data_IF_461461198874
#
_entry.id   IF_461461198874
#
_cell.length_a   1.000
_cell.length_b   1.000
_cell.length_c   1.000
_cell.angle_alpha   90.00
_cell.angle_beta   90.00
_cell.angle_gamma   90.00
#
_symmetry.space_group_name_H-M   'P 1'
#
loop_
_entity.id
_entity.type
_entity.pdbx_description
1 polymer ?
#
# COMPACT_ATOMS: atom_id res chain seq x y z
N UNK A 1 -9.50 -16.36 -17.09
CA UNK A 1 -8.84 -17.02 -17.82
C UNK A 1 -8.27 -18.05 -17.04
N UNK A 2 -7.30 -18.81 -17.73
CA UNK A 2 -6.20 -19.62 -16.85
C UNK A 2 -5.48 -18.33 -15.96
N UNK A 3 -5.88 -17.79 -15.16
CA UNK A 3 -4.97 -17.15 -13.89
C UNK A 3 -4.19 -17.90 -13.39
N UNK A 4 -2.65 -17.29 -14.04
CA UNK A 4 -1.63 -17.98 -13.77
C UNK A 4 -1.67 -16.86 -12.05
N UNK A 5 -1.21 -17.60 -10.93
CA UNK A 5 -1.05 -17.21 -9.79
C UNK A 5 -0.28 -15.95 -9.53
N UNK A 6 -0.31 -14.65 -9.59
CA UNK A 6 0.34 -13.58 -9.82
C UNK A 6 2.02 -13.82 -9.19
N UNK A 7 3.10 -13.38 -9.70
CA UNK A 7 4.67 -14.21 -9.37
C UNK A 7 5.06 -13.92 -8.14
N UNK A 8 4.12 -12.60 -7.34
CA UNK A 8 4.41 -12.23 -6.26
C UNK A 8 3.83 -13.02 -5.15
N UNK A 9 2.55 -13.54 -5.26
CA UNK A 9 2.20 -14.95 -4.55
C UNK A 9 2.14 -15.83 -4.79
N UNK A 10 3.35 -16.48 -5.64
CA UNK A 10 3.64 -17.46 -5.76
C UNK A 10 5.56 -17.76 -5.27
N UNK A 11 5.55 -16.78 -5.80
CA UNK A 11 7.42 -16.50 -4.85
C UNK A 11 7.23 -16.97 -3.34
N UNK A 12 6.52 -16.11 -2.62
CA UNK A 12 5.76 -15.84 -1.05
C UNK A 12 5.36 -17.63 -1.16
N UNK A 13 4.74 -18.30 -1.37
CA UNK A 13 4.31 -19.51 -1.04
C UNK A 13 5.42 -20.37 -1.32
N UNK A 14 5.82 -20.52 -2.01
CA UNK A 14 7.29 -21.37 -2.29
C UNK A 14 8.30 -20.85 -1.37
N UNK A 15 8.33 -19.88 -0.81
CA UNK A 15 9.48 -19.48 0.82
C UNK A 15 8.53 -20.40 1.86
N UNK A 16 7.09 -20.56 1.66
CA UNK A 16 6.67 -20.56 2.58
C UNK A 16 6.18 -20.17 3.85
N UNK A 17 5.99 -18.57 2.64
CA UNK A 17 5.25 -17.35 3.75
C UNK A 17 3.92 -17.22 3.58
N UNK A 18 3.17 -16.90 4.46
CA UNK A 18 2.13 -16.41 4.50
C UNK A 18 1.89 -14.68 4.07
N UNK A 19 2.75 -13.76 4.14
CA UNK A 19 2.50 -12.72 3.73
C UNK A 19 3.83 -12.02 2.70
N UNK A 20 2.99 -11.16 2.11
CA UNK A 20 3.91 -10.40 0.99
C UNK A 20 5.03 -9.26 1.86
N UNK A 21 6.41 -8.98 1.31
CA UNK A 21 6.85 -8.06 1.46
C UNK A 21 5.85 -6.96 0.77
N UNK A 22 6.08 -5.47 1.34
CA UNK A 22 5.30 -4.20 0.96
C UNK A 22 5.61 -3.86 -0.70
N UNK A 23 6.70 -4.20 -1.10
CA UNK A 23 7.49 -4.27 -2.38
C UNK A 23 6.48 -5.47 -3.29
N UNK A 24 6.64 -6.89 -2.91
CA UNK A 24 5.54 -7.46 -3.44
C UNK A 24 4.18 -7.28 -3.45
N UNK A 25 3.50 -6.58 -2.42
CA UNK A 25 2.21 -6.15 -2.38
C UNK A 25 2.34 -5.06 -3.61
N UNK A 26 3.06 -4.12 -4.13
CA UNK A 26 3.01 -2.90 -4.44
C UNK A 26 3.54 -3.99 -6.39
N UNK A 27 4.37 -4.15 -6.28
CA UNK A 27 4.14 -5.47 -7.89
C UNK A 27 2.57 -5.98 -8.02
N UNK A 28 2.32 -6.57 -6.97
CA UNK A 28 0.71 -7.13 -7.31
C UNK A 28 -0.09 -6.11 -7.96
N UNK A 29 -0.16 -4.62 -6.91
CA UNK A 29 -1.14 -4.27 -7.56
C UNK A 29 -0.67 -3.60 -8.82
N UNK A 30 0.63 -3.21 -8.78
CA UNK A 30 0.84 -2.69 -10.19
C UNK A 30 0.76 -3.85 -11.53
N UNK A 31 0.81 -4.70 -11.28
CA UNK A 31 -0.07 -5.70 -12.41
C UNK A 31 -0.88 -5.94 -12.48
N UNK A 32 -2.08 -5.56 -11.61
CA UNK A 32 -3.14 -5.27 -11.72
C UNK A 32 -3.65 -4.08 -11.95
N UNK A 33 -2.74 -2.97 -12.15
CA UNK A 33 -3.13 -1.85 -12.83
C UNK A 33 -3.57 -0.67 -11.80
N UNK A 34 -3.14 -0.71 -11.20
CA UNK A 34 -3.13 0.14 -9.64
C UNK A 34 -1.63 0.83 -9.23
N UNK A 35 -1.43 2.19 -10.01
CA UNK A 35 0.14 2.84 -10.26
C UNK A 35 1.02 2.63 -7.96
N UNK A 36 1.75 2.93 -8.26
CA UNK A 36 2.26 2.73 -7.42
C UNK A 36 3.87 3.77 -7.19
N UNK A 37 4.21 4.74 -6.09
CA UNK A 37 5.94 5.31 -6.50
C UNK A 37 6.76 4.52 -7.25
N UNK A 38 7.77 5.15 -7.31
CA UNK A 38 8.82 4.00 -8.33
C UNK A 38 9.43 3.70 -6.85
N UNK A 39 10.22 2.52 -6.87
CA UNK A 39 10.47 1.77 -5.83
C UNK A 39 12.02 1.12 -5.69
N UNK A 40 12.59 0.82 -5.06
CA UNK A 40 13.92 -0.56 -5.09
C UNK A 40 14.23 -1.16 -3.53
N UNK A 41 14.32 -2.29 -3.96
CA UNK A 41 14.57 -3.00 -2.64
C UNK A 41 16.24 -3.33 -2.51
N UNK A 42 16.64 -2.60 -1.14
CA UNK A 42 18.45 -2.68 -1.44
C UNK A 42 18.54 -3.28 0.16
N UNK A 43 19.55 -4.24 -0.17
CA UNK A 43 20.52 -5.22 0.80
C UNK A 43 21.18 -4.46 2.25
N UNK A 44 21.72 -3.38 1.87
CA UNK A 44 22.68 -2.31 2.11
C UNK A 44 22.42 -0.86 1.99
N UNK A 45 22.88 -0.09 2.78
CA UNK A 45 22.95 1.45 2.61
C UNK A 45 23.53 2.14 1.20
N UNK A 46 24.94 1.44 0.78
CA UNK A 46 24.98 1.87 -0.55
C UNK A 46 24.59 1.43 -1.61
N UNK A 47 23.62 0.70 -2.11
CA UNK A 47 22.43 0.23 -2.73
C UNK A 47 21.44 1.11 -2.70
N UNK A 48 20.86 1.73 -1.05
CA UNK A 48 19.44 2.58 -1.05
C UNK A 48 20.17 3.68 -1.34
N UNK A 49 21.35 4.15 -1.45
CA UNK A 49 21.70 5.23 -1.81
C UNK A 49 21.89 5.36 -3.64
N UNK A 50 22.42 4.53 -4.17
CA UNK A 50 22.16 4.15 -5.54
C UNK A 50 21.06 4.04 -6.11
N UNK A 51 20.15 3.84 -5.44
CA UNK A 51 18.64 3.86 -5.74
C UNK A 51 17.72 5.11 -5.87
N UNK A 52 18.33 5.69 -4.66
CA UNK A 52 17.64 7.09 -4.47
C UNK A 52 18.56 8.21 -5.54
N UNK A 53 19.83 7.92 -5.82
CA UNK A 53 20.21 8.85 -7.04
C UNK A 53 18.87 8.68 -8.48
N UNK A 54 18.73 7.14 -8.67
CA UNK A 54 18.37 6.78 -9.70
C UNK A 54 16.70 7.48 -9.32
N UNK A 55 16.32 7.13 -8.45
CA UNK A 55 14.49 8.00 -8.38
C UNK A 55 14.14 8.78 -8.62
N UNK A 56 15.57 9.86 -7.78
CA UNK A 56 15.84 11.41 -7.29
C UNK A 56 14.99 11.56 -6.16
N UNK A 57 15.34 12.89 -6.22
CA UNK A 57 15.06 13.25 -4.43
C UNK A 57 13.92 13.92 -4.65
N UNK A 58 13.21 14.20 -3.45
CA UNK A 58 13.38 13.45 -1.76
C UNK A 58 12.63 12.03 -2.10
N UNK A 59 13.29 11.20 -1.37
CA UNK A 59 12.82 9.56 -1.24
C UNK A 59 12.59 9.72 0.36
N UNK A 60 11.11 8.00 0.22
CA UNK A 60 11.15 7.57 1.53
C UNK A 60 12.40 6.64 1.72
N UNK A 61 12.50 5.92 2.51
CA UNK A 61 13.30 4.64 2.97
C UNK A 61 12.56 4.06 4.01
N UNK A 62 12.30 2.87 4.04
CA UNK A 62 11.20 1.83 4.90
C UNK A 62 11.79 0.43 5.10
N UNK A 63 11.45 -0.03 6.25
CA UNK A 63 12.05 -1.49 6.34
C UNK A 63 11.03 -2.23 5.93
N UNK A 64 12.27 -3.15 5.01
CA UNK A 64 11.05 -4.32 3.82
C UNK A 64 11.76 -5.91 4.49
N UNK A 65 10.85 -5.98 5.33
CA UNK A 65 10.39 -7.82 5.80
C UNK A 65 9.51 -8.21 5.91
N UNK A 66 8.76 -9.24 5.81
CA UNK A 66 7.64 -10.00 6.44
C UNK A 66 7.45 -10.18 7.47
N UNK A 67 8.26 -10.01 8.44
CA UNK A 67 8.43 -9.91 9.87
C UNK A 67 7.79 -8.69 10.55
N UNK A 68 7.47 -7.34 9.49
CA UNK A 68 7.60 -6.19 9.96
C UNK A 68 6.34 -5.98 9.06
N UNK A 69 4.59 -6.22 9.99
CA UNK A 69 3.77 -5.32 9.27
C UNK A 69 3.82 -4.21 9.22
N UNK A 70 3.76 -3.98 10.52
CA UNK A 70 3.66 -2.08 11.19
C UNK A 70 4.47 -1.47 11.32
N UNK A 71 5.35 -1.21 9.86
CA UNK A 71 6.84 -0.40 9.79
C UNK A 71 6.95 1.37 10.48
N UNK A 72 5.91 2.11 10.77
CA UNK A 72 5.54 3.33 11.35
C UNK A 72 5.97 3.06 12.64
N UNK A 73 4.91 1.90 13.50
CA UNK A 73 5.27 1.62 15.08
C UNK A 73 6.41 0.86 15.18
N UNK A 74 7.35 -0.19 14.46
CA UNK A 74 8.09 -0.65 14.28
C UNK A 74 9.50 0.13 15.05
N UNK A 75 9.89 -0.42 15.85
CA UNK A 75 11.38 -0.01 16.80
C UNK A 75 10.93 1.66 17.22
N UNK A 76 9.78 2.07 17.43
CA UNK A 76 9.35 3.59 18.00
C UNK A 76 9.35 4.04 16.74
N UNK A 77 9.23 3.70 15.34
CA UNK A 77 9.12 4.55 14.33
C UNK A 77 10.51 4.73 13.41
N UNK A 78 11.50 3.91 13.82
CA UNK A 78 12.39 3.87 12.80
C UNK A 78 12.46 2.95 11.56
N UNK A 79 11.05 2.40 11.49
CA UNK A 79 10.56 1.14 10.54
C UNK A 79 10.38 2.28 9.17
N UNK A 80 10.51 3.41 9.42
CA UNK A 80 9.82 4.26 8.17
C UNK A 80 10.60 6.10 8.48
N UNK A 81 11.32 6.29 7.12
CA UNK A 81 12.21 7.13 7.08
C UNK A 81 11.81 8.10 6.31
N UNK A 82 10.72 9.65 6.32
CA UNK A 82 10.14 10.15 4.89
C UNK A 82 10.78 11.39 4.53
N UNK A 83 11.04 12.17 3.61
CA UNK A 83 11.31 13.41 2.94
C UNK A 83 12.94 13.59 3.29
N UNK A 84 13.87 12.12 3.19
CA UNK A 84 15.57 12.26 2.31
C UNK A 84 15.38 13.10 1.46
N UNK A 85 16.53 14.14 1.40
CA UNK A 85 16.45 14.75 0.10
C UNK A 85 17.99 14.84 -0.45
N UNK A 86 18.97 13.87 0.10
CA UNK A 86 20.40 13.33 0.34
C UNK A 86 20.61 12.50 0.07
N UNK A 87 21.65 11.96 -0.03
CA UNK A 87 22.41 10.98 0.25
C UNK A 87 23.12 10.35 1.69
N UNK A 88 23.40 11.42 2.42
CA UNK A 88 23.83 11.20 3.85
C UNK A 88 22.15 10.83 4.19
N UNK A 89 21.30 11.41 4.20
CA UNK A 89 20.11 11.21 4.90
C UNK A 89 19.60 9.86 4.44
N UNK A 90 19.94 9.73 3.18
CA UNK A 90 19.22 7.89 2.87
C UNK A 90 20.38 7.18 3.58
N UNK A 91 21.08 7.23 3.80
CA UNK A 91 22.27 6.39 4.29
C UNK A 91 21.99 6.14 5.69
N UNK A 92 22.20 6.99 6.36
CA UNK A 92 21.79 7.10 7.80
C UNK A 92 20.72 6.56 8.25
N UNK A 93 19.26 6.66 7.62
CA UNK A 93 18.00 5.79 7.54
C UNK A 93 18.14 4.71 7.11
N UNK A 94 18.91 3.70 5.87
CA UNK A 94 18.95 2.70 5.82
C UNK A 94 19.82 2.07 6.96
N UNK A 95 20.89 2.52 7.08
CA UNK A 95 21.70 1.64 8.65
C UNK A 95 21.74 1.54 9.82
N UNK A 96 19.95 2.92 10.18
CA UNK A 96 19.72 3.17 11.44
C UNK A 96 18.73 1.72 11.25
N UNK A 97 17.88 1.62 10.06
CA UNK A 97 16.87 0.57 10.30
C UNK A 97 17.75 -0.73 9.98
N UNK A 98 18.41 -1.34 9.45
CA UNK A 98 19.52 -2.51 9.14
C UNK A 98 20.13 -2.92 10.61
N UNK A 99 20.60 -2.21 11.21
CA UNK A 99 20.88 -2.42 12.46
C UNK A 99 20.35 -2.73 13.43
N UNK A 100 19.16 -1.69 13.25
CA UNK A 100 18.00 -2.01 14.45
C UNK A 100 17.49 -3.62 14.10
N UNK A 101 17.27 -4.18 12.87
CA UNK A 101 16.82 -5.17 12.55
C UNK A 101 17.72 -6.27 12.79
N UNK A 102 19.16 -6.24 12.95
CA UNK A 102 20.28 -7.08 13.15
C UNK A 102 20.02 -7.33 14.63
N UNK A 103 19.86 -6.48 15.09
CA UNK A 103 19.64 -6.49 16.84
C UNK A 103 18.61 -6.86 17.35
N UNK A 104 17.34 -7.24 16.50
CA UNK A 104 16.05 -7.44 16.98
C UNK A 104 16.35 -8.92 16.30
N UNK A 105 17.29 -9.67 15.56
CA UNK A 105 17.25 -11.01 14.86
C UNK A 105 16.35 -11.08 13.29
N UNK A 106 15.79 -10.16 13.02
CA UNK A 106 14.80 -10.09 11.93
C UNK A 106 15.54 -9.92 10.60
N UNK A 107 15.17 -10.84 9.65
CA UNK A 107 15.77 -10.88 8.47
C UNK A 107 15.26 -9.48 7.61
N UNK A 108 16.06 -8.32 7.23
CA UNK A 108 15.42 -7.06 6.72
C UNK A 108 16.11 -6.76 5.63
N UNK A 109 15.68 -6.09 4.43
CA UNK A 109 16.52 -5.25 3.76
C UNK A 109 15.27 -3.91 3.83
N UNK A 110 16.19 -2.94 3.24
CA UNK A 110 15.52 -1.99 3.01
C UNK A 110 14.61 -1.70 1.45
N UNK A 111 13.33 -0.75 1.41
CA UNK A 111 12.87 -0.21 0.41
C UNK A 111 13.00 1.28 0.28
N UNK A 112 13.44 1.66 -0.78
CA UNK A 112 13.51 2.62 -1.33
C UNK A 112 12.64 3.11 -2.24
N UNK A 113 11.82 4.55 -2.22
CA UNK A 113 11.08 4.94 -3.12
C UNK A 113 11.02 6.30 -2.93
N UNK A 114 10.26 6.85 -4.25
CA UNK A 114 10.00 8.21 -4.76
C UNK A 114 8.97 8.51 -3.59
N UNK A 115 8.90 9.78 -3.41
CA UNK A 115 8.42 10.62 -1.81
C UNK A 115 7.23 11.35 -2.86
N UNK A 116 5.81 10.74 -2.23
CA UNK A 116 4.56 11.53 -2.93
C UNK A 116 4.64 12.49 -2.54
N UNK A 117 3.56 13.69 -2.85
CA UNK A 117 2.96 14.88 -2.57
C UNK A 117 1.67 14.61 -1.90
N UNK A 118 1.53 14.31 -0.85
CA UNK A 118 0.22 13.84 -0.26
C UNK A 118 -1.09 15.49 -0.58
N UNK A 119 -0.39 16.79 -0.53
CA UNK A 119 -1.16 18.00 -0.54
C UNK A 119 -2.22 17.54 -1.80
N UNK A 120 -1.51 16.84 -2.82
CA UNK A 120 -2.49 17.01 -3.84
C UNK A 120 -3.29 16.15 -4.62
N UNK A 121 -3.44 15.24 -3.35
CA UNK A 121 -4.57 14.23 -3.41
C UNK A 121 -5.25 14.02 -2.14
N UNK A 122 -6.60 13.06 -2.29
CA UNK A 122 -6.91 12.85 -0.76
C UNK A 122 -6.80 11.36 -0.67
N UNK A 123 -6.44 10.90 0.77
CA UNK A 123 -5.82 10.01 1.20
C UNK A 123 -6.97 9.08 1.53
N UNK A 124 -7.14 7.86 1.18
CA UNK A 124 -8.05 6.85 0.97
C UNK A 124 -7.77 5.42 1.56
N UNK A 125 -8.53 4.63 2.46
CA UNK A 125 -8.22 3.00 2.86
C UNK A 125 -8.88 2.18 1.61
N UNK A 126 -8.21 1.32 0.99
CA UNK A 126 -8.88 0.46 0.25
C UNK A 126 -8.52 -0.93 0.82
N UNK A 127 -9.31 -1.95 1.58
CA UNK A 127 -9.12 -3.17 1.65
C UNK A 127 -10.00 -4.09 1.52
N UNK A 128 -9.56 -5.09 1.14
CA UNK A 128 -10.02 -6.61 0.64
C UNK A 128 -9.76 -7.93 1.94
N UNK A 129 -10.66 -8.46 2.54
CA UNK A 129 -10.83 -9.55 3.42
C UNK A 129 -11.54 -10.90 2.60
N UNK A 130 -11.18 -11.70 3.27
CA UNK A 130 -11.86 -12.64 3.20
C UNK A 130 -12.69 -13.35 4.51
N UNK A 131 -14.25 -12.95 4.59
CA UNK A 131 -14.66 -12.92 5.72
C UNK A 131 -15.62 -14.67 5.97
N UNK A 132 -15.11 -14.89 7.01
CA UNK A 132 -16.02 -16.59 7.13
C UNK A 132 -17.15 -16.51 7.09
N UNK A 133 -18.15 -15.89 6.90
CA UNK A 133 -19.34 -15.71 6.63
C UNK A 133 -19.72 -15.34 5.02
N UNK A 134 -19.20 -14.16 4.44
CA UNK A 134 -19.87 -13.24 3.46
C UNK A 134 -18.71 -13.79 2.42
N UNK A 135 -17.42 -14.33 2.35
CA UNK A 135 -16.31 -14.46 1.99
C UNK A 135 -15.69 -13.24 1.64
N UNK A 136 -15.70 -13.25 0.26
CA UNK A 136 -14.31 -11.83 -0.20
C UNK A 136 -15.09 -10.72 -0.25
N UNK A 137 -14.94 -9.78 0.92
CA UNK A 137 -15.24 -8.16 1.29
C UNK A 137 -14.69 -7.31 1.16
N UNK A 138 -14.89 -6.02 0.16
CA UNK A 138 -13.81 -5.13 0.08
C UNK A 138 -14.69 -4.12 0.96
N UNK A 139 -13.85 -3.23 1.81
CA UNK A 139 -13.45 -1.73 2.32
C UNK A 139 -13.16 -0.94 2.18
N UNK A 140 -14.01 0.40 1.82
CA UNK A 140 -13.22 1.82 1.33
C UNK A 140 -13.48 2.84 2.45
N UNK A 141 -12.58 3.34 2.67
CA UNK A 141 -13.02 4.28 3.58
C UNK A 141 -12.17 5.50 3.34
N UNK A 142 -12.13 6.52 3.71
CA UNK A 142 -11.59 7.42 4.30
C UNK A 142 -10.18 7.25 4.45
N UNK A 143 -8.80 8.11 4.42
CA UNK A 143 -7.58 7.12 4.91
C UNK A 143 -7.11 8.45 6.36
N UNK A 144 -6.06 8.56 6.58
CA UNK A 144 -5.38 9.06 7.79
C UNK A 144 -5.79 9.01 9.22
N UNK A 145 -5.51 9.89 10.09
CA UNK A 145 -5.70 10.13 11.13
C UNK A 145 -7.34 9.98 11.90
N UNK A 146 -8.41 10.34 10.73
CA UNK A 146 -9.36 10.32 10.75
C UNK A 146 -10.35 9.54 11.01
N UNK A 147 -9.59 8.37 10.34
CA UNK A 147 -10.30 7.14 10.21
C UNK A 147 -10.33 6.15 11.58
N UNK A 148 -9.48 6.51 12.03
CA UNK A 148 -9.59 5.66 13.48
C UNK A 148 -10.76 5.94 14.60
N UNK A 149 -11.05 7.66 14.24
CA UNK A 149 -11.83 7.93 14.80
C UNK A 149 -13.53 8.04 14.61
N UNK A 150 -13.63 8.88 12.71
CA UNK A 150 -14.95 8.50 12.73
C UNK A 150 -15.62 7.20 12.27
N UNK A 151 -14.66 6.43 11.81
CA UNK A 151 -15.36 4.80 11.48
C UNK A 151 -16.58 5.19 9.82
N UNK A 152 -15.82 6.46 9.22
CA UNK A 152 -16.16 6.25 7.94
C UNK A 152 -15.76 5.48 6.77
N UNK A 153 -16.60 4.42 6.78
CA UNK A 153 -16.40 3.13 5.68
C UNK A 153 -17.79 2.94 5.11
N UNK A 154 -17.36 1.89 3.89
CA UNK A 154 -18.28 1.59 3.08
C UNK A 154 -17.69 -0.05 2.80
N UNK A 155 -18.85 -0.99 2.88
CA UNK A 155 -18.54 -2.13 2.40
C UNK A 155 -19.52 -2.62 1.44
N UNK A 156 -18.60 -3.81 0.77
CA UNK A 156 -19.12 -4.57 -0.30
C UNK A 156 -18.63 -6.03 -0.29
N UNK A 157 -19.93 -7.07 -0.75
CA UNK A 157 -19.27 -8.53 -0.84
C UNK A 157 -19.08 -8.73 -2.56
N UNK A 158 -17.40 -8.96 -2.34
CA UNK A 158 -16.72 -9.18 -4.00
C UNK A 158 -17.13 -10.54 -4.30
N UNK A 159 -17.07 -10.47 -5.78
CA UNK A 159 -16.78 -9.49 -6.68
C UNK A 159 -17.94 -8.42 -7.16
N UNK A 160 -17.37 -7.38 -7.04
CA UNK A 160 -17.80 -5.71 -7.63
C UNK A 160 -17.70 -5.10 -9.16
N UNK A 161 -18.59 -4.36 -9.35
CA UNK A 161 -17.96 -3.61 -10.72
C UNK A 161 -18.19 -2.18 -10.40
N UNK A 162 -17.59 -1.46 -11.16
CA UNK A 162 -16.81 -0.42 -10.99
C UNK A 162 -18.41 1.00 -10.47
N UNK A 163 -19.77 0.40 -10.67
CA UNK A 163 -20.97 1.24 -10.28
C UNK A 163 -21.40 0.66 -8.96
N UNK A 164 -20.63 -0.01 -8.86
CA UNK A 164 -20.90 -0.80 -6.47
C UNK A 164 -19.84 -0.08 -6.17
N UNK A 165 -19.00 0.10 -6.77
CA UNK A 165 -17.61 0.50 -5.88
C UNK A 165 -17.81 2.16 -5.83
N UNK A 166 -18.28 2.95 -7.17
CA UNK A 166 -18.69 4.25 -6.63
C UNK A 166 -19.85 4.26 -5.77
N UNK A 167 -20.89 3.97 -6.18
CA UNK A 167 -22.05 3.74 -5.23
C UNK A 167 -21.33 3.70 -3.61
N UNK A 168 -20.33 3.08 -2.69
CA UNK A 168 -19.57 2.60 -2.05
C UNK A 168 -18.90 3.92 -2.00
N UNK A 169 -18.16 4.36 -2.80
CA UNK A 169 -17.57 5.88 -2.33
C UNK A 169 -18.21 6.87 -2.21
N UNK A 170 -19.52 6.91 -2.42
CA UNK A 170 -20.66 7.77 -2.55
C UNK A 170 -21.43 8.07 -1.25
N UNK A 171 -21.32 6.79 -0.65
CA UNK A 171 -21.56 6.75 0.89
C UNK A 171 -20.77 6.88 1.65
N UNK A 172 -19.83 7.28 1.84
CA UNK A 172 -19.00 8.12 2.29
C UNK A 172 -19.35 9.71 3.06
N UNK A 173 -19.10 9.51 4.46
CA UNK A 173 -19.74 10.87 4.85
C UNK A 173 -17.99 12.07 4.53
N UNK A 174 -17.65 11.81 4.16
CA UNK A 174 -15.73 12.42 3.74
C UNK A 174 -16.36 12.48 2.05
N UNK A 175 -17.10 12.16 1.50
CA UNK A 175 -17.08 12.21 -0.05
C UNK A 175 -17.10 13.57 -0.51
N UNK A 176 -17.50 15.15 0.29
CA UNK A 176 -16.80 16.13 0.09
C UNK A 176 -15.48 16.38 0.02
N UNK A 177 -14.33 15.52 1.09
CA UNK A 177 -13.02 15.72 0.41
C UNK A 177 -12.25 15.75 -0.62
N UNK A 178 -13.41 14.22 -1.82
CA UNK A 178 -12.89 13.82 -2.84
C UNK A 178 -13.58 14.68 -4.53
N UNK A 179 -14.41 15.04 -3.88
CA UNK A 179 -15.41 16.28 -4.67
C UNK A 179 -14.23 17.65 -4.72
N UNK A 180 -13.51 18.01 -3.64
CA UNK A 180 -12.96 19.06 -3.85
C UNK A 180 -13.32 20.09 -2.28
N UNK A 181 -12.15 20.34 -1.49
CA UNK A 181 -12.53 20.89 -0.31
C UNK A 181 -11.55 22.30 -0.13
N UNK A 182 -12.33 23.67 -0.23
CA UNK A 182 -11.77 24.84 -0.17
C UNK A 182 -10.59 24.94 -1.21
N UNK A 183 -11.28 24.56 -2.44
CA UNK A 183 -10.23 25.31 -3.89
C UNK A 183 -9.67 24.18 -3.59
N UNK A 184 -8.96 22.75 -3.31
CA UNK A 184 -8.23 21.77 -4.21
C UNK A 184 -8.94 20.95 -5.09
N UNK A 185 -8.49 20.13 -6.05
CA UNK A 185 -8.81 20.07 -7.18
C UNK A 185 -9.90 18.59 -6.33
N UNK A 186 -11.30 18.12 -7.66
CA UNK A 186 -11.64 16.78 -7.37
C UNK A 186 -10.70 15.53 -7.63
N UNK A 187 -10.59 14.61 -6.95
CA UNK A 187 -9.97 13.32 -6.85
C UNK A 187 -10.63 12.49 -8.23
N UNK A 188 -9.98 11.71 -9.01
CA UNK A 188 -10.66 10.99 -10.29
C UNK A 188 -11.04 10.13 -9.24
N UNK A 189 -12.92 10.30 -8.92
CA UNK A 189 -13.20 9.00 -8.34
C UNK A 189 -13.71 8.07 -8.98
N UNK A 190 -13.66 7.95 -10.63
CA UNK A 190 -13.86 6.83 -11.64
C UNK A 190 -12.10 5.80 -11.32
N UNK A 191 -10.96 6.23 -11.26
CA UNK A 191 -10.20 5.58 -11.07
C UNK A 191 -10.28 4.83 -9.60
N UNK A 192 -10.63 5.81 -8.74
CA UNK A 192 -10.96 5.12 -7.45
C UNK A 192 -11.64 4.01 -7.52
N UNK A 193 -12.85 3.99 -8.15
CA UNK A 193 -13.59 3.05 -7.96
C UNK A 193 -13.43 1.85 -8.75
N UNK A 194 -12.41 1.88 -9.76
CA UNK A 194 -11.56 0.79 -10.53
C UNK A 194 -10.61 0.03 -9.89
N UNK A 195 -9.94 1.42 -8.97
CA UNK A 195 -8.89 0.23 -7.70
C UNK A 195 -9.54 -0.64 -7.18
N UNK A 196 -10.65 0.16 -6.50
CA UNK A 196 -11.94 -0.39 -5.32
C UNK A 196 -12.19 -2.27 -5.89
N UNK A 197 -12.69 -1.96 -6.98
CA UNK A 197 -13.10 -3.34 -7.88
C UNK A 197 -12.29 -3.84 -8.39
N UNK A 198 -10.85 -3.75 -8.73
CA UNK A 198 -9.44 -4.72 -8.35
C UNK A 198 -9.22 -5.32 -7.81
N UNK A 199 -9.21 -4.19 -6.35
CA UNK A 199 -9.34 -5.31 -4.74
C UNK A 199 -10.19 -6.63 -4.63
N UNK A 200 -11.31 -5.74 -5.05
CA UNK A 200 -12.07 -7.11 -5.10
C UNK A 200 -12.29 -8.13 -5.84
N UNK A 201 -11.59 -8.05 -7.10
CA UNK A 201 -11.05 -8.69 -8.06
C UNK A 201 -9.98 -9.89 -7.25
N UNK A 202 -9.09 -9.06 -7.06
CA UNK A 202 -7.45 -9.63 -6.53
C UNK A 202 -8.29 -11.25 -4.77
N UNK A 203 -8.87 -10.24 -4.09
CA UNK A 203 -9.39 -11.01 -2.80
C UNK A 203 -10.17 -12.09 -3.56
N UNK A 204 -10.81 -12.25 -4.64
CA UNK A 204 -11.83 -13.30 -4.58
C UNK A 204 -11.04 -14.17 -5.85
N UNK A 205 -10.27 -14.11 -6.79
CA UNK A 205 -9.52 -14.77 -7.25
C UNK A 205 -7.98 -15.34 -6.99
N UNK A 206 -7.36 -14.85 -6.08
CA UNK A 206 -6.52 -15.43 -5.45
C UNK A 206 -6.48 -15.87 -3.72
N UNK A 207 -5.90 -16.52 -3.76
CA UNK A 207 -5.58 -17.34 -1.81
C UNK A 207 -5.14 -15.84 -1.27
N UNK A 208 -5.91 -14.61 -0.88
CA UNK A 208 -5.63 -13.93 -0.38
C UNK A 208 -6.66 -13.72 1.09
N UNK A 209 -6.52 -13.64 1.81
CA UNK A 209 -6.82 -13.47 3.31
C UNK A 209 -7.31 -12.12 3.34
N UNK A 210 -6.25 -11.42 3.14
CA UNK A 210 -6.38 -10.11 3.52
C UNK A 210 -5.60 -9.13 2.37
N UNK A 211 -5.95 -8.14 2.08
CA UNK A 211 -5.08 -6.69 1.39
C UNK A 211 -5.58 -5.69 1.76
N UNK A 212 -4.88 -4.70 2.17
CA UNK A 212 -4.83 -3.69 2.96
C UNK A 212 -3.92 -2.69 2.27
N UNK A 213 -4.81 -1.96 1.66
CA UNK A 213 -4.13 -0.47 0.46
C UNK A 213 -4.29 0.70 1.57
N UNK A 214 -3.39 1.16 2.26
CA UNK A 214 -3.30 2.05 3.39
C UNK A 214 -2.05 2.88 3.16
N UNK A 215 -1.79 4.29 2.69
CA UNK A 215 -2.78 4.79 1.84
C UNK A 215 -2.63 4.90 0.18
N UNK A 216 -4.15 4.84 -0.08
CA UNK A 216 -3.87 4.96 -1.72
C UNK A 216 -4.63 6.34 -1.52
N UNK A 217 -3.53 7.46 -2.55
CA UNK A 217 -3.59 8.76 -3.10
C UNK A 217 -4.46 8.92 -3.83
N UNK A 218 -5.61 9.45 -3.86
CA UNK A 218 -6.84 10.08 -4.71
C UNK A 218 -6.23 11.26 -5.16
N UNK A 219 -5.92 11.13 -6.57
CA UNK A 219 -5.89 12.62 -7.31
C UNK A 219 -6.42 13.00 -8.24
N UNK A 220 -6.43 13.83 -8.66
CA UNK A 220 -6.98 14.73 -10.20
C UNK A 220 -6.74 13.38 -10.90
N UNK A 221 -5.45 12.94 -11.23
CA UNK A 221 -4.95 11.80 -12.37
C UNK A 221 -5.47 10.44 -12.37
N UNK A 222 -5.94 10.44 -11.25
CA UNK A 222 -5.99 9.04 -10.90
C UNK A 222 -5.14 8.63 -9.52
N UNK A 223 -4.85 7.11 -9.42
CA UNK A 223 -4.87 6.86 -7.62
C UNK A 223 -3.54 6.28 -7.88
N UNK A 224 -2.94 6.37 -6.54
CA UNK A 224 -1.72 5.80 -6.22
C UNK A 224 -1.80 4.88 -4.77
N UNK A 225 -1.20 3.83 -5.04
CA UNK A 225 -0.91 3.06 -3.88
C UNK A 225 0.39 3.34 -3.33
N UNK A 226 0.11 3.81 -2.00
CA UNK A 226 1.79 3.86 -1.26
C UNK A 226 1.95 3.20 -0.37
N UNK A 227 1.47 2.45 -0.08
CA UNK A 227 1.34 0.86 1.20
C UNK A 227 0.55 -0.19 0.85
N UNK A 228 1.23 -1.29 1.30
CA UNK A 228 0.04 -2.54 0.72
C UNK A 228 0.99 -3.76 1.70
N UNK A 229 -0.37 -3.85 1.91
CA UNK A 229 -0.33 -5.39 3.19
C UNK A 229 -0.71 -6.02 2.53
N UNK A 230 -0.21 -7.31 2.44
CA UNK A 230 -1.14 -8.65 1.81
C UNK A 230 -0.86 -10.25 2.25
N UNK A 231 -1.88 -10.40 2.91
CA UNK A 231 -1.84 -11.90 3.73
C UNK A 231 -2.47 -12.63 3.15
N UNK A 232 -1.86 -14.14 2.54
CA UNK A 232 -2.26 -15.59 2.13
C UNK A 232 -2.91 -15.89 2.94
N UNK A 233 -4.39 -16.81 2.49
CA UNK A 233 -4.83 -17.90 3.31
C UNK A 233 -3.91 -18.39 3.44
N UNK A 234 -4.09 -19.21 4.96
CA UNK A 234 -3.74 -21.11 5.46
C UNK A 234 -3.97 -21.81 4.28
N UNK A 235 -3.29 -22.61 4.22
CA UNK A 235 -3.51 -24.14 3.41
C UNK A 235 -4.89 -25.11 3.93
#
# INVERSE_FOLDING_TARGET
>A
MSEETPAPIAAARDDGRHTLTEAEGKELLASAGIDTPSFAVCADADAAVDAAEDIGYPVVVKVSSPAVTHKSDWAGGIGVAVGLDSADAVRGAADEILTTADERGIDADVLVEEAMDLDRGTEVIVGGIRDPSFGPVVLTGLGGVFTEIFEDTSHRIAPIDRAEARSAIEELQSLPLLEGYRGSEPADVDALADAIATVGDLVTEHPIAELDVNPVLATTDGVIALDALVVLEDH
#
